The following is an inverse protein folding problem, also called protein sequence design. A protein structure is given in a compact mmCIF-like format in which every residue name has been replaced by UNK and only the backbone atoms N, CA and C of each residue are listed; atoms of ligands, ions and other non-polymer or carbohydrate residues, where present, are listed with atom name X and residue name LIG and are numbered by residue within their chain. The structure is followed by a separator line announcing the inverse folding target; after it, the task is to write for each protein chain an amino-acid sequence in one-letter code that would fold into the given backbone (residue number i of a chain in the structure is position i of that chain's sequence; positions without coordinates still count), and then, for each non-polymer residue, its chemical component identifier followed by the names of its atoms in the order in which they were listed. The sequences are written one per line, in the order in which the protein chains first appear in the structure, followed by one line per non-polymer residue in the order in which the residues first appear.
data_IF_112569656486
#
_entry.id   IF_112569656486
#
_cell.length_a   1.000
_cell.length_b   1.000
_cell.length_c   1.000
_cell.angle_alpha   90.00
_cell.angle_beta   90.00
_cell.angle_gamma   90.00
#
_symmetry.space_group_name_H-M   'P 1'
#
loop_
_entity.id
_entity.type
_entity.pdbx_description
1 polymer ?
#
# COMPACT_ATOMS: atom_id res chain seq x y z
N UNK A 1 1.34 8.39 -1.76
CA UNK A 1 0.85 6.89 -1.65
C UNK A 1 2.05 5.91 -1.23
N UNK A 2 2.95 5.89 -2.55
CA UNK A 2 4.38 4.99 -2.01
C UNK A 2 4.88 5.51 -1.20
N UNK A 3 5.63 6.61 -0.71
CA UNK A 3 6.34 7.15 0.16
C UNK A 3 5.74 6.86 1.56
N UNK A 4 4.09 6.94 1.69
CA UNK A 4 3.59 6.61 3.19
C UNK A 4 3.50 5.37 3.39
N UNK A 5 3.66 4.29 2.03
CA UNK A 5 3.38 3.12 2.65
C UNK A 5 4.90 2.38 2.48
N UNK A 6 6.21 3.14 2.42
CA UNK A 6 7.23 2.64 2.37
C UNK A 6 7.48 3.28 3.92
N UNK A 7 7.04 4.51 4.53
CA UNK A 7 7.13 5.19 5.98
C UNK A 7 6.64 4.16 6.78
N UNK A 8 5.55 3.45 6.26
CA UNK A 8 4.76 2.17 7.34
C UNK A 8 5.79 1.33 7.41
N UNK A 9 6.20 0.56 6.46
CA UNK A 9 7.50 0.06 6.57
C UNK A 9 8.38 0.17 7.80
N UNK A 10 9.00 0.92 7.72
CA UNK A 10 10.27 1.07 7.96
C UNK A 10 9.80 1.87 9.70
N UNK A 11 8.56 2.21 9.78
CA UNK A 11 8.49 2.52 10.81
C UNK A 11 7.29 1.06 11.92
N UNK A 12 7.36 0.41 11.37
CA UNK A 12 6.24 -0.61 11.72
C UNK A 12 6.60 -2.70 11.29
N UNK A 13 7.11 -2.38 10.26
CA UNK A 13 6.93 -3.87 9.67
C UNK A 13 8.28 -5.02 10.00
N UNK A 14 8.84 -4.32 10.46
CA UNK A 14 10.24 -5.31 10.92
C UNK A 14 10.79 -6.00 9.76
N UNK A 15 10.33 -5.66 8.77
CA UNK A 15 11.03 -6.06 7.40
C UNK A 15 12.40 -5.79 6.93
N UNK A 16 12.93 -7.21 6.39
CA UNK A 16 14.39 -6.88 5.95
C UNK A 16 14.23 -6.75 4.56
N UNK A 17 13.23 -6.71 3.67
CA UNK A 17 13.06 -6.14 2.58
C UNK A 17 11.51 -5.20 2.62
N UNK A 18 11.77 -4.63 1.44
CA UNK A 18 10.65 -3.96 0.61
C UNK A 18 10.31 -3.66 -1.20
N UNK A 19 9.98 -4.12 -1.84
CA UNK A 19 9.85 -3.76 -2.82
C UNK A 19 8.45 -2.90 -3.75
N UNK A 20 9.08 -1.97 -4.87
CA UNK A 20 8.32 -1.40 -5.42
C UNK A 20 7.76 -1.65 -6.68
N UNK A 21 7.05 -2.18 -6.93
CA UNK A 21 6.51 -2.68 -8.47
C UNK A 21 5.68 -1.62 -9.40
N UNK A 22 5.84 -1.34 -10.49
CA UNK A 22 4.99 -0.56 -11.33
C UNK A 22 4.96 -1.25 -12.43
N UNK A 23 3.36 -1.07 -12.89
CA UNK A 23 2.67 -2.93 -13.82
C UNK A 23 1.56 -2.21 -14.83
N UNK A 24 2.10 -1.98 -16.28
CA UNK A 24 1.18 -1.91 -16.24
C UNK A 24 0.07 -2.85 -16.53
N UNK A 25 -1.49 -2.58 -16.98
CA UNK A 25 -2.12 -3.67 -16.71
C UNK A 25 -3.28 -3.07 -17.95
N UNK A 26 -4.42 -4.24 -18.41
CA UNK A 26 -5.23 -4.26 -19.68
C UNK A 26 -5.72 -2.96 -19.46
N UNK A 27 -6.29 -2.24 -20.09
CA UNK A 27 -7.11 -0.92 -20.25
C UNK A 27 -6.14 -0.17 -20.37
N UNK A 28 -5.30 0.44 -20.04
CA UNK A 28 -4.78 1.31 -19.63
C UNK A 28 -4.46 1.95 -18.44
N UNK A 29 -4.66 0.93 -18.43
CA UNK A 29 -4.55 1.10 -16.71
C UNK A 29 -3.30 0.68 -15.24
N UNK A 30 -2.57 1.40 -14.89
CA UNK A 30 -1.18 1.42 -13.98
C UNK A 30 -1.48 1.08 -12.48
N UNK A 31 -0.83 -0.21 -12.09
CA UNK A 31 -0.71 -0.35 -11.14
C UNK A 31 0.77 -0.14 -10.24
N UNK A 32 0.16 0.14 -9.57
CA UNK A 32 1.56 0.24 -8.41
C UNK A 32 1.59 -0.37 -7.06
N UNK A 33 2.67 -1.36 -6.60
CA UNK A 33 2.09 -2.23 -5.79
C UNK A 33 3.37 -1.43 -4.93
N UNK A 34 3.36 -1.71 -3.70
CA UNK A 34 4.81 -1.81 -2.53
C UNK A 34 3.86 -3.11 -1.58
N UNK A 35 4.81 -3.70 -1.42
CA UNK A 35 5.55 -5.26 -0.75
C UNK A 35 6.18 -5.46 0.31
N UNK A 36 6.26 -5.56 1.33
CA UNK A 36 7.41 -5.67 2.77
C UNK A 36 6.71 -7.61 3.31
N UNK A 37 8.31 -7.90 3.70
CA UNK A 37 8.16 -9.48 4.10
C UNK A 37 7.83 -9.03 5.71
N UNK A 38 7.38 -8.28 6.31
CA UNK A 38 7.56 -7.92 7.56
C UNK A 38 6.15 -8.83 8.32
N UNK A 39 5.68 -7.97 9.53
CA UNK A 39 5.04 -8.71 10.05
C UNK A 39 3.79 -8.54 10.13
N UNK A 40 3.64 -7.72 8.82
CA UNK A 40 2.03 -7.37 8.55
C UNK A 40 1.53 -6.11 9.17
N UNK A 41 0.25 -6.39 8.56
CA UNK A 41 -0.76 -5.56 9.35
C UNK A 41 -1.29 -6.28 10.80
N UNK A 42 -1.43 -5.39 11.72
CA UNK A 42 -2.06 -6.00 13.49
C UNK A 42 -3.38 -6.45 12.85
N UNK A 43 -3.66 -6.99 13.82
CA UNK A 43 -5.42 -7.19 14.28
C UNK A 43 -6.15 -6.18 14.18
N UNK A 44 -5.94 -5.39 14.62
CA UNK A 44 -6.45 -4.09 15.57
C UNK A 44 -5.51 -2.86 14.77
N UNK A 45 -6.23 -2.20 13.69
CA UNK A 45 -5.30 -1.10 13.12
C UNK A 45 -5.22 0.47 15.00
N UNK A 46 -4.22 0.74 15.24
CA UNK A 46 -4.13 1.87 16.31
C UNK A 46 -5.05 3.20 15.60
N UNK A 47 -5.42 3.93 16.62
CA UNK A 47 -6.52 5.20 15.89
C UNK A 47 -5.09 5.64 15.26
N UNK A 48 -3.63 5.90 15.82
CA UNK A 48 -2.68 6.90 15.06
C UNK A 48 -2.24 6.47 13.85
N UNK A 49 -2.45 4.62 14.07
CA UNK A 49 -1.78 4.10 12.25
C UNK A 49 -2.99 4.09 11.30
N UNK A 50 -4.23 4.81 11.63
CA UNK A 50 -5.20 4.96 10.61
C UNK A 50 -5.11 6.39 10.12
N UNK A 51 -4.48 7.30 10.80
CA UNK A 51 -4.00 8.61 9.79
C UNK A 51 -3.39 8.73 8.64
N UNK A 52 -2.39 7.47 8.74
CA UNK A 52 -2.09 7.10 7.22
C UNK A 52 -2.55 6.97 6.06
N UNK A 53 -3.28 5.52 6.98
CA UNK A 53 -4.23 4.48 5.74
C UNK A 53 -5.24 5.46 5.44
N UNK A 54 -6.02 6.52 5.76
CA UNK A 54 -7.25 7.43 5.73
C UNK A 54 -6.67 7.93 4.78
N UNK A 55 -5.29 8.77 4.80
CA UNK A 55 -5.16 9.80 4.32
C UNK A 55 -4.91 9.17 2.83
N UNK A 56 -4.11 7.78 2.94
CA UNK A 56 -4.16 7.00 1.42
C UNK A 56 -5.09 6.75 0.90
N UNK A 57 -5.95 6.01 1.45
CA UNK A 57 -7.78 6.13 0.88
C UNK A 57 -8.17 7.70 0.03
N UNK A 58 -8.00 8.51 0.89
CA UNK A 58 -8.50 9.46 0.18
C UNK A 58 -7.90 10.15 -0.89
N UNK A 59 -6.44 10.08 -0.90
CA UNK A 59 -5.98 11.02 -2.02
C UNK A 59 -6.17 9.78 -3.03
N UNK A 60 -6.29 8.63 -2.99
CA UNK A 60 -6.02 7.66 -3.87
C UNK A 60 -7.94 7.87 -5.10
N UNK A 61 -9.02 7.95 -3.57
CA UNK A 61 -10.12 8.98 -4.10
C UNK A 61 -10.14 9.91 -5.14
N UNK A 62 -9.12 11.19 -4.89
CA UNK A 62 -9.76 12.13 -5.20
C UNK A 62 -8.29 12.15 -6.50
N UNK A 63 -7.72 11.11 -6.75
CA UNK A 63 -7.28 10.97 -8.38
C UNK A 63 -7.96 10.12 -9.48
N UNK A 64 -9.18 9.54 -8.44
CA UNK A 64 -10.11 8.35 -9.40
C UNK A 64 -8.94 7.15 -8.67
N UNK A 65 -8.41 6.84 -8.13
CA UNK A 65 -7.35 5.23 -7.87
C UNK A 65 -8.47 4.62 -6.93
N UNK A 66 -8.32 3.32 -7.05
CA UNK A 66 -8.86 2.55 -5.89
C UNK A 66 -7.21 2.22 -5.59
N UNK A 67 -7.83 1.95 -3.75
CA UNK A 67 -6.27 1.79 -2.84
C UNK A 67 -7.16 0.06 -2.49
N UNK A 68 -5.82 -0.65 -2.36
CA UNK A 68 -6.12 -1.98 -2.17
C UNK A 68 -4.46 -2.10 -0.70
N UNK A 69 -5.05 -2.42 0.41
CA UNK A 69 -4.49 -2.72 1.55
C UNK A 69 -4.10 -4.13 1.99
N UNK A 70 -3.47 -4.85 1.42
CA UNK A 70 -3.53 -6.31 2.22
C UNK A 70 -2.93 -7.17 2.82
N UNK A 71 -2.91 -8.28 3.70
CA UNK A 71 -2.05 -8.62 4.37
C UNK A 71 -1.46 -10.14 3.28
N UNK A 72 -0.19 -9.66 3.28
CA UNK A 72 0.60 -10.83 2.32
C UNK A 72 0.97 -11.96 2.80
N UNK A 73 1.21 -13.07 1.86
CA UNK A 73 1.62 -14.56 2.50
C UNK A 73 2.94 -14.98 2.22
N UNK A 74 3.69 -15.66 2.95
CA UNK A 74 3.37 -16.12 4.32
C UNK A 74 3.14 -14.72 5.07
N UNK A 75 3.73 -13.70 4.85
CA UNK A 75 4.16 -12.56 5.85
C UNK A 75 4.10 -11.50 5.09
N UNK A 76 4.23 -9.89 6.36
CA UNK A 76 4.40 -9.14 5.41
C UNK A 76 2.56 -8.20 4.98
N UNK A 77 2.96 -6.77 4.07
CA UNK A 77 1.91 -5.98 3.59
C UNK A 77 1.72 -6.17 2.27
N UNK A 78 0.88 -5.81 1.66
CA UNK A 78 1.08 -5.58 -0.05
C UNK A 78 -0.07 -4.20 0.21
N UNK A 79 0.32 -3.08 -0.62
CA UNK A 79 -0.63 -1.94 -0.71
C UNK A 79 -0.35 -1.88 -2.58
N UNK A 80 -1.52 -1.52 -2.72
CA UNK A 80 -2.03 -2.10 -4.25
C UNK A 80 -2.56 -0.40 -4.20
N UNK A 81 -2.23 0.64 -5.65
CA UNK A 81 -3.11 1.74 -6.20
C UNK A 81 -3.41 1.11 -7.54
N UNK A 82 -3.75 1.63 -8.02
CA UNK A 82 -4.73 0.95 -9.54
C UNK A 82 -5.45 2.00 -9.79
N UNK A 83 -5.04 2.59 -11.10
CA UNK A 83 -5.78 3.69 -11.67
C UNK A 83 -5.88 3.74 -13.42
N UNK A 84 -6.51 4.61 -14.01
CA UNK A 84 -6.76 4.41 -15.19
C UNK A 84 -6.11 5.77 -15.56
N UNK A 85 -4.64 5.77 -16.86
CA UNK A 85 -4.29 6.82 -17.55
C UNK A 85 -5.82 7.08 -18.98
N UNK A 86 -5.89 8.29 -19.07
CA UNK A 86 -6.93 8.50 -19.88
C UNK A 86 -5.88 9.48 -20.66
#
# INVERSE_FOLDING_TARGET
MIREALANVVRHSHADRAQVFLLARPGDAVEVRVEDDGIGLPEELPEDGHFGLRIMRERAGAIGARLRIDRREPCGTCVTLLWRHS
#
